data_IF_081384088042
#
_entry.id   IF_081384088042
#
_cell.length_a   1.000
_cell.length_b   1.000
_cell.length_c   1.000
_cell.angle_alpha   90.00
_cell.angle_beta   90.00
_cell.angle_gamma   90.00
#
_symmetry.space_group_name_H-M   'P 1'
#
loop_
_entity.id
_entity.type
_entity.pdbx_description
1 polymer ?
#
# COMPACT_ATOMS: atom_id res chain seq x y z
N UNK A 1 12.10 9.89 -19.42
CA UNK A 1 11.03 10.44 -20.40
C UNK A 1 11.96 9.43 -21.88
N UNK A 2 13.12 9.94 -21.89
CA UNK A 2 13.72 9.10 -23.33
C UNK A 2 13.68 8.00 -23.75
N UNK A 3 13.72 7.11 -22.67
CA UNK A 3 14.07 5.67 -22.73
C UNK A 3 12.72 5.31 -22.78
N UNK A 4 11.57 5.97 -22.35
CA UNK A 4 10.01 5.78 -22.30
C UNK A 4 10.02 6.01 -24.10
N UNK A 5 10.14 6.97 -24.41
CA UNK A 5 9.76 7.29 -25.86
C UNK A 5 11.08 6.37 -26.99
N UNK A 6 12.06 5.76 -26.47
CA UNK A 6 12.59 5.02 -27.15
C UNK A 6 12.02 3.46 -27.29
N UNK A 7 11.83 2.91 -26.28
CA UNK A 7 11.01 1.70 -26.31
C UNK A 7 9.33 1.93 -26.62
N UNK A 8 8.66 2.65 -27.33
CA UNK A 8 7.59 2.88 -27.56
C UNK A 8 7.64 3.60 -28.86
N UNK A 9 8.76 3.92 -29.12
CA UNK A 9 8.94 4.10 -31.04
C UNK A 9 9.38 2.56 -31.14
N UNK A 10 10.39 2.19 -30.93
CA UNK A 10 10.87 0.58 -31.20
C UNK A 10 9.52 -0.58 -31.06
N UNK A 11 8.71 -0.29 -29.97
CA UNK A 11 7.86 -1.46 -30.26
C UNK A 11 6.70 -1.14 -31.10
N UNK A 12 6.43 0.11 -31.89
CA UNK A 12 5.72 1.32 -32.90
C UNK A 12 6.42 0.21 -34.47
N UNK A 13 7.61 0.21 -34.55
CA UNK A 13 8.14 -0.09 -35.52
C UNK A 13 8.17 -2.05 -35.57
N UNK A 14 8.07 -2.98 -34.90
CA UNK A 14 8.67 -3.87 -34.22
C UNK A 14 7.56 -5.05 -34.04
N UNK A 15 6.55 -4.13 -33.48
CA UNK A 15 5.28 -5.09 -33.04
C UNK A 15 4.30 -5.08 -34.14
N UNK A 16 4.24 -6.04 -34.94
CA UNK A 16 2.80 -5.89 -35.76
C UNK A 16 1.63 -6.57 -35.45
N UNK A 17 1.01 -5.54 -35.08
CA UNK A 17 -0.72 -5.40 -34.46
C UNK A 17 -1.45 -6.78 -35.48
N UNK A 18 -1.79 -7.34 -34.83
CA UNK A 18 -2.54 -8.44 -36.20
C UNK A 18 -3.99 -7.51 -36.32
N UNK A 19 -4.22 -7.11 -37.35
CA UNK A 19 -5.78 -6.21 -37.32
C UNK A 19 -6.52 -6.68 -36.83
N UNK A 20 -7.72 -6.17 -35.73
CA UNK A 20 -8.86 -6.46 -35.09
C UNK A 20 -9.96 -6.78 -35.93
N UNK A 21 -9.81 -8.03 -36.25
CA UNK A 21 -10.99 -8.62 -36.90
C UNK A 21 -12.38 -8.30 -36.54
N UNK A 22 -12.62 -7.37 -35.40
CA UNK A 22 -14.12 -6.74 -35.07
C UNK A 22 -13.58 -5.27 -34.93
N UNK A 23 -14.47 -4.97 -36.21
CA UNK A 23 -14.86 -3.27 -36.54
C UNK A 23 -15.28 -2.94 -35.18
N UNK A 24 -14.15 -2.18 -34.14
CA UNK A 24 -14.95 -1.26 -32.95
C UNK A 24 -15.71 -0.43 -33.76
N UNK A 25 -17.68 -0.51 -33.50
CA UNK A 25 -18.16 0.74 -33.80
C UNK A 25 -17.64 1.73 -32.81
N UNK A 26 -16.89 2.58 -33.30
CA UNK A 26 -16.73 3.81 -32.37
C UNK A 26 -18.01 4.18 -31.80
N UNK A 27 -17.72 3.48 -30.38
CA UNK A 27 -18.36 4.02 -29.43
C UNK A 27 -18.39 5.40 -29.08
N UNK A 28 -19.38 5.95 -28.91
CA UNK A 28 -19.46 7.28 -28.16
C UNK A 28 -18.80 7.24 -26.48
N UNK A 29 -17.83 8.58 -26.40
CA UNK A 29 -18.04 9.01 -24.97
C UNK A 29 -19.06 8.38 -24.03
N UNK A 30 -19.98 9.23 -24.26
CA UNK A 30 -21.75 9.09 -24.08
C UNK A 30 -21.65 7.41 -23.53
N UNK A 31 -21.51 6.31 -24.60
CA UNK A 31 -22.08 5.07 -24.24
C UNK A 31 -21.14 4.40 -23.71
N UNK A 32 -19.13 4.70 -23.27
CA UNK A 32 -18.47 3.80 -22.61
C UNK A 32 -19.02 4.19 -21.09
N UNK A 33 -19.57 5.39 -21.09
CA UNK A 33 -19.38 5.47 -19.52
C UNK A 33 -21.00 4.67 -19.04
N UNK A 34 -21.82 4.86 -19.93
CA UNK A 34 -23.09 4.17 -19.34
C UNK A 34 -22.88 2.38 -19.71
N UNK A 35 -22.11 2.15 -20.55
CA UNK A 35 -21.48 1.17 -20.13
C UNK A 35 -20.83 0.32 -18.69
N UNK A 36 -19.70 1.46 -18.55
CA UNK A 36 -19.22 1.31 -17.09
C UNK A 36 -19.99 1.21 -15.71
N UNK A 37 -21.18 2.30 -15.62
CA UNK A 37 -21.98 2.50 -15.04
C UNK A 37 -22.52 1.18 -14.31
N UNK A 38 -23.43 0.39 -15.71
CA UNK A 38 -24.30 -1.30 -15.61
C UNK A 38 -23.09 -1.49 -15.79
N UNK A 39 -21.73 -2.12 -15.70
CA UNK A 39 -20.65 -2.75 -15.06
C UNK A 39 -20.62 -2.67 -13.95
N UNK A 40 -20.79 -1.19 -13.01
CA UNK A 40 -20.49 -1.10 -11.43
C UNK A 40 -21.53 -1.52 -10.58
N UNK A 41 -22.79 -1.60 -11.77
CA UNK A 41 -24.04 -1.93 -10.87
C UNK A 41 -24.31 -3.60 -10.64
N UNK A 42 -23.28 -4.55 -11.22
CA UNK A 42 -22.95 -6.15 -11.23
C UNK A 42 -22.64 -6.54 -10.04
N UNK A 43 -23.26 -7.01 -9.46
CA UNK A 43 -23.50 -7.68 -7.59
C UNK A 43 -21.77 -8.36 -7.00
N UNK A 44 -21.43 -9.09 -8.63
CA UNK A 44 -20.36 -9.25 -8.33
C UNK A 44 -18.72 -8.21 -8.30
N UNK A 45 -18.93 -7.42 -9.39
CA UNK A 45 -18.26 -5.80 -9.33
C UNK A 45 -18.29 -5.55 -8.24
N UNK A 46 -19.45 -5.38 -7.92
CA UNK A 46 -19.25 -4.18 -6.57
C UNK A 46 -18.84 -5.32 -5.05
N UNK A 47 -18.61 -6.60 -5.08
CA UNK A 47 -18.07 -7.04 -4.18
C UNK A 47 -16.40 -7.27 -4.38
N UNK A 48 -16.18 -6.88 -5.65
CA UNK A 48 -15.06 -7.35 -6.19
C UNK A 48 -14.35 -5.19 -5.18
N UNK A 49 -14.70 -4.96 -6.20
CA UNK A 49 -14.42 -2.66 -5.22
C UNK A 49 -14.92 -2.96 -3.93
N UNK A 50 -15.83 -3.75 -3.04
CA UNK A 50 -15.69 -3.75 -1.76
C UNK A 50 -14.29 -4.36 -1.08
N UNK A 51 -13.74 -5.68 -1.73
CA UNK A 51 -12.53 -5.70 -1.59
C UNK A 51 -11.04 -5.48 -1.67
N UNK A 52 -11.56 -4.71 -2.97
CA UNK A 52 -10.15 -3.45 -3.30
C UNK A 52 -10.21 -2.59 -1.57
N UNK A 53 -11.33 -2.13 -1.58
CA UNK A 53 -11.34 -1.04 -0.56
C UNK A 53 -10.82 -1.42 0.79
N UNK A 54 -10.62 -2.86 1.02
CA UNK A 54 -10.71 -2.97 2.32
C UNK A 54 -9.40 -3.65 2.64
N UNK A 55 -8.52 -4.22 1.41
CA UNK A 55 -7.40 -5.48 1.62
C UNK A 55 -6.63 -4.58 1.64
N UNK A 56 -6.12 -3.68 1.41
CA UNK A 56 -4.95 -2.93 1.84
C UNK A 56 -4.66 -2.58 3.45
N UNK A 57 -5.66 -1.92 4.18
CA UNK A 57 -5.65 -1.85 5.28
C UNK A 57 -4.97 -2.75 6.80
N UNK A 58 -4.62 -3.94 6.54
CA UNK A 58 -3.56 -4.78 7.03
C UNK A 58 -2.22 -4.57 7.20
N UNK A 59 -1.92 -4.02 6.10
CA UNK A 59 -0.27 -3.77 5.87
C UNK A 59 -0.21 -2.22 5.55
N UNK A 60 -0.98 -1.33 5.77
CA UNK A 60 -0.93 -0.02 5.27
C UNK A 60 0.05 0.52 6.59
N UNK A 61 0.21 0.32 7.76
CA UNK A 61 1.01 0.66 8.79
C UNK A 61 2.54 0.67 7.98
N UNK A 62 2.38 -0.77 7.95
CA UNK A 62 3.92 -1.27 7.36
C UNK A 62 4.69 -0.36 5.67
N UNK A 63 3.23 0.06 5.12
CA UNK A 63 3.95 0.41 4.13
C UNK A 63 4.15 1.87 4.20
N UNK A 64 3.41 2.52 4.69
CA UNK A 64 3.59 4.16 5.15
C UNK A 64 4.67 4.74 6.15
N UNK A 65 4.63 3.97 6.96
CA UNK A 65 5.34 4.02 8.48
C UNK A 65 6.61 3.62 8.47
N UNK A 66 6.84 2.17 8.46
CA UNK A 66 8.10 1.39 8.57
C UNK A 66 9.17 2.14 7.91
N UNK A 67 9.66 2.44 7.01
CA UNK A 67 10.82 3.63 5.99
C UNK A 67 11.04 4.60 7.26
N UNK A 68 9.73 5.22 7.66
CA UNK A 68 9.78 6.14 8.30
C UNK A 68 10.76 6.09 9.59
N UNK A 69 10.26 5.33 10.57
CA UNK A 69 10.73 4.95 11.46
C UNK A 69 12.16 4.47 11.59
N UNK A 70 12.80 3.83 10.54
CA UNK A 70 13.83 2.97 10.07
C UNK A 70 14.95 4.78 10.27
N UNK A 71 14.18 5.37 9.30
CA UNK A 71 14.86 6.39 9.39
C UNK A 71 15.00 7.33 10.92
N UNK A 72 14.25 7.63 11.56
CA UNK A 72 13.91 7.69 12.74
C UNK A 72 14.75 7.53 13.68
N UNK A 73 15.52 5.90 13.92
CA UNK A 73 16.16 5.02 14.64
C UNK A 73 17.61 5.08 13.52
N UNK A 74 17.87 6.08 13.01
CA UNK A 74 19.30 6.68 12.66
C UNK A 74 19.74 6.11 11.34
N UNK A 75 18.95 4.70 10.45
CA UNK A 75 18.87 4.22 9.04
C UNK A 75 19.41 5.86 8.00
N UNK A 76 20.24 5.71 7.00
CA UNK A 76 20.79 6.85 6.52
C UNK A 76 19.94 7.12 5.40
N UNK A 77 19.48 7.92 5.04
CA UNK A 77 18.61 8.35 3.91
C UNK A 77 19.13 7.80 2.11
N UNK A 78 20.42 7.50 2.52
CA UNK A 78 21.34 6.90 1.73
C UNK A 78 21.35 5.58 1.77
N UNK A 79 20.78 4.60 3.02
CA UNK A 79 21.31 3.26 2.69
C UNK A 79 19.85 2.72 2.63
N UNK A 80 18.88 3.94 2.97
CA UNK A 80 17.49 3.47 2.27
C UNK A 80 17.35 3.48 0.82
N UNK A 81 17.99 4.61 -0.09
CA UNK A 81 17.88 4.88 -1.50
C UNK A 81 18.61 3.82 -1.50
N UNK A 82 19.82 3.42 -1.26
CA UNK A 82 20.64 1.60 -1.67
C UNK A 82 19.78 0.37 -1.72
N UNK A 83 18.94 0.36 -0.71
CA UNK A 83 17.80 -0.90 -0.32
C UNK A 83 16.92 -0.70 -2.00
N UNK A 84 16.38 0.50 -2.16
CA UNK A 84 15.50 0.65 -3.07
C UNK A 84 16.64 -0.01 -4.58
N UNK A 85 17.80 0.31 -4.66
CA UNK A 85 18.50 0.40 -5.80
C UNK A 85 18.47 -1.39 -6.22
N UNK A 86 18.56 -1.96 -4.75
CA UNK A 86 19.45 -3.31 -4.33
C UNK A 86 17.80 -4.22 -5.42
N UNK A 87 16.66 -3.89 -4.58
CA UNK A 87 15.67 -4.00 -4.58
C UNK A 87 14.78 -4.07 -6.15
N UNK A 88 15.40 -3.30 -6.96
CA UNK A 88 15.21 -2.66 -8.58
C UNK A 88 14.55 -3.86 -9.44
N UNK A 89 16.17 -4.61 -9.29
CA UNK A 89 16.40 -5.84 -10.13
C UNK A 89 15.51 -7.12 -10.02
N UNK A 90 15.48 -7.64 -8.76
CA UNK A 90 14.33 -8.45 -8.36
C UNK A 90 13.21 -8.18 -8.24
N UNK A 91 12.74 -6.77 -8.44
CA UNK A 91 11.33 -6.84 -8.77
C UNK A 91 10.73 -6.95 -10.46
N UNK A 92 12.03 -7.30 -10.93
CA UNK A 92 11.90 -7.85 -12.60
C UNK A 92 11.59 -8.81 -12.51
N UNK A 93 12.42 -9.41 -11.67
CA UNK A 93 12.63 -10.84 -12.07
C UNK A 93 10.83 -11.54 -11.11
N UNK A 94 10.81 -11.07 -9.86
CA UNK A 94 9.61 -11.29 -9.03
C UNK A 94 8.35 -11.12 -10.10
N UNK A 95 8.31 -10.14 -10.67
CA UNK A 95 7.05 -9.71 -12.09
C UNK A 95 6.84 -10.60 -12.80
N UNK A 96 7.98 -11.63 -13.27
CA UNK A 96 8.03 -12.12 -14.62
C UNK A 96 7.45 -13.36 -14.21
N UNK A 97 8.34 -14.01 -12.38
CA UNK A 97 7.55 -14.98 -11.86
C UNK A 97 5.87 -15.07 -11.29
N UNK A 98 5.76 -13.86 -10.96
CA UNK A 98 4.17 -13.67 -10.55
C UNK A 98 3.51 -13.47 -11.38
N UNK A 99 3.74 -12.96 -12.90
CA UNK A 99 2.95 -13.73 -14.16
C UNK A 99 2.78 -14.77 -14.60
N UNK A 100 3.98 -15.70 -14.82
CA UNK A 100 3.66 -17.02 -14.65
C UNK A 100 2.94 -17.58 -13.80
N UNK A 101 2.73 -17.90 -12.21
CA UNK A 101 2.17 -17.84 -11.38
C UNK A 101 0.71 -17.20 -11.34
N UNK A 102 0.39 -16.51 -11.89
CA UNK A 102 -0.93 -16.02 -11.92
C UNK A 102 -1.29 -16.64 -12.91
N UNK A 103 -1.06 -17.03 -14.20
CA UNK A 103 -2.00 -17.80 -15.02
C UNK A 103 -2.53 -18.76 -14.87
N UNK A 104 -3.81 -18.63 -15.76
CA UNK A 104 -5.21 -19.85 -15.36
C UNK A 104 -6.05 -19.68 -14.34
N UNK A 105 -6.96 -21.36 -14.67
CA UNK A 105 -7.80 -21.11 -13.68
C UNK A 105 -8.66 -20.24 -12.42
N UNK A 106 -7.52 -20.38 -11.43
CA UNK A 106 -7.24 -19.60 -10.11
C UNK A 106 -6.00 -18.29 -10.34
N UNK A 107 -6.74 -17.34 -10.54
CA UNK A 107 -5.45 -16.10 -10.35
C UNK A 107 -5.65 -15.21 -9.33
N UNK A 108 -6.80 -15.45 -8.64
CA UNK A 108 -7.21 -14.94 -7.19
C UNK A 108 -6.00 -15.57 -6.39
N UNK A 109 -5.27 -16.81 -6.41
CA UNK A 109 -4.78 -17.80 -5.48
C UNK A 109 -3.14 -17.04 -5.17
N UNK A 110 -2.52 -16.72 -5.99
CA UNK A 110 -1.42 -15.90 -5.74
C UNK A 110 -1.38 -14.69 -5.32
N UNK A 111 -2.81 -14.11 -5.38
CA UNK A 111 -2.82 -13.07 -4.99
C UNK A 111 -3.30 -12.82 -3.19
N UNK A 112 -4.48 -13.81 -2.95
CA UNK A 112 -4.67 -14.58 -1.60
C UNK A 112 -3.05 -15.49 -0.84
N UNK A 113 -2.35 -15.63 -1.14
CA UNK A 113 -0.97 -16.09 -0.45
C UNK A 113 -0.24 -15.31 -0.20
N UNK A 114 0.18 -14.44 -1.33
CA UNK A 114 0.66 -12.69 -1.19
C UNK A 114 0.03 -12.21 -0.14
N UNK A 115 -1.03 -12.01 -0.28
CA UNK A 115 -1.66 -11.28 1.15
C UNK A 115 -1.65 -11.64 2.74
N UNK A 116 -1.16 -13.07 2.80
CA UNK A 116 -0.59 -13.35 4.17
C UNK A 116 0.90 -13.16 4.50
N UNK A 117 1.59 -13.54 2.94
CA UNK A 117 2.74 -13.23 3.67
C UNK A 117 3.10 -11.78 4.05
N UNK A 118 1.97 -10.48 3.33
CA UNK A 118 2.08 -9.32 3.35
C UNK A 118 2.04 -8.65 4.94
N UNK A 119 0.81 -9.53 5.66
CA UNK A 119 0.20 -9.77 7.23
C UNK A 119 1.55 -9.89 8.03
N UNK A 120 2.18 -11.54 7.59
CA UNK A 120 3.33 -12.17 8.41
C UNK A 120 4.38 -10.69 8.26
N UNK A 121 4.80 -10.29 6.88
CA UNK A 121 5.98 -9.63 7.02
C UNK A 121 5.80 -8.03 7.81
N UNK A 122 4.61 -7.56 8.11
CA UNK A 122 4.26 -6.76 8.75
C UNK A 122 4.91 -7.07 9.75
N UNK A 123 4.51 -7.98 10.71
CA UNK A 123 4.58 -8.04 11.97
C UNK A 123 6.21 -8.29 11.87
N UNK A 124 6.82 -8.87 10.78
CA UNK A 124 8.69 -8.85 10.37
C UNK A 124 8.85 -7.42 11.07
N UNK A 125 8.28 -6.62 10.26
CA UNK A 125 8.70 -5.56 9.86
C UNK A 125 8.50 -4.69 10.97
N UNK A 126 7.70 -5.06 12.34
CA UNK A 126 7.44 -4.33 13.64
C UNK A 126 8.42 -5.20 14.35
N UNK A 127 9.08 -5.81 14.34
CA UNK A 127 10.00 -6.46 15.22
C UNK A 127 11.76 -6.46 14.86
N UNK A 128 11.76 -6.01 13.22
CA UNK A 128 12.73 -5.33 13.00
C UNK A 128 13.40 -3.91 13.66
N UNK A 129 11.86 -3.04 13.52
CA UNK A 129 11.87 -1.94 14.03
C UNK A 129 12.07 -1.53 15.07
N UNK A 130 12.02 -2.43 16.36
CA UNK A 130 12.18 -2.56 17.84
C UNK A 130 13.64 -2.82 18.34
N UNK A 131 13.84 -4.08 17.55
CA UNK A 131 15.36 -4.81 17.90
C UNK A 131 16.47 -3.58 17.48
N UNK A 132 16.38 -2.50 16.39
CA UNK A 132 17.02 -1.67 15.73
C UNK A 132 18.34 -1.21 16.56
N UNK A 133 19.15 -1.21 16.92
CA UNK A 133 20.29 -0.23 17.75
C UNK A 133 19.50 1.19 17.61
N UNK A 134 19.71 2.00 18.73
CA UNK A 134 19.46 3.09 18.99
C UNK A 134 20.17 3.68 19.13
N UNK A 135 20.37 5.61 18.23
CA UNK A 135 21.58 6.13 18.25
C UNK A 135 22.16 6.40 19.71
N UNK A 136 23.68 6.56 20.18
CA UNK A 136 24.33 6.45 19.25
C UNK A 136 25.04 5.12 18.51
N UNK A 137 24.39 4.24 18.52
CA UNK A 137 25.31 2.69 18.30
C UNK A 137 24.92 3.01 16.69
N UNK A 138 26.19 2.08 15.47
CA UNK A 138 26.03 2.27 14.68
C UNK A 138 25.65 0.70 14.29
N UNK A 139 24.39 1.04 12.94
CA UNK A 139 24.08 0.30 12.56
C UNK A 139 24.88 -1.03 12.07
N UNK A 140 25.25 -2.12 12.70
CA UNK A 140 26.13 -2.95 12.12
C UNK A 140 25.75 -3.85 10.89
N UNK A 141 26.65 -4.52 9.87
CA UNK A 141 26.68 -5.03 8.55
C UNK A 141 25.31 -5.93 8.70
N UNK A 142 25.23 -7.19 9.63
CA UNK A 142 24.33 -8.20 10.08
C UNK A 142 23.13 -7.05 9.90
N UNK A 143 22.92 -6.25 10.49
CA UNK A 143 21.31 -5.72 11.01
C UNK A 143 21.27 -4.77 9.80
N UNK A 144 22.12 -4.40 8.71
CA UNK A 144 21.85 -3.70 7.11
C UNK A 144 21.02 -4.63 6.43
N UNK A 145 21.50 -5.90 6.38
CA UNK A 145 21.30 -7.17 5.69
C UNK A 145 20.02 -7.53 6.07
N UNK A 146 19.39 -7.76 7.56
CA UNK A 146 18.24 -8.31 7.62
C UNK A 146 17.29 -7.09 7.16
N UNK A 147 17.54 -5.30 7.33
CA UNK A 147 16.78 -4.72 6.68
C UNK A 147 16.54 -4.97 5.10
N UNK A 148 17.36 -5.23 4.53
CA UNK A 148 17.28 -5.45 3.15
C UNK A 148 16.60 -6.46 2.73
N UNK A 149 16.99 -7.83 2.89
CA UNK A 149 16.53 -8.75 2.94
C UNK A 149 14.74 -8.64 3.41
N UNK A 150 14.32 -7.84 4.51
CA UNK A 150 12.63 -7.75 4.99
C UNK A 150 12.39 -6.79 3.52
N UNK A 151 13.01 -5.59 3.30
CA UNK A 151 12.52 -5.06 2.20
C UNK A 151 12.76 -6.05 0.56
N UNK A 152 13.39 -6.64 0.26
CA UNK A 152 13.28 -7.51 -0.62
C UNK A 152 11.97 -8.63 -0.53
N UNK A 153 12.13 -9.01 0.38
CA UNK A 153 10.40 -9.94 0.79
C UNK A 153 9.17 -8.93 0.81
N UNK A 154 9.53 -8.00 1.00
CA UNK A 154 8.07 -7.25 1.18
C UNK A 154 7.80 -6.66 -0.29
N UNK A 155 8.53 -6.11 -1.19
CA UNK A 155 8.59 -6.10 -2.33
C UNK A 155 8.31 -7.37 -3.33
N UNK A 156 8.60 -8.17 -3.41
CA UNK A 156 8.25 -9.70 -3.48
C UNK A 156 6.66 -9.82 -3.40
N UNK A 157 6.34 -9.67 -1.91
CA UNK A 157 4.73 -10.31 -1.81
C UNK A 157 3.45 -9.45 -2.43
N UNK A 158 4.43 -7.74 -2.50
CA UNK A 158 3.91 -6.74 -2.73
C UNK A 158 3.69 -6.76 -4.73
N UNK A 159 4.73 -7.20 -5.04
CA UNK A 159 4.53 -7.62 -6.78
C UNK A 159 3.54 -8.57 -7.22
N UNK A 160 3.72 -10.01 -6.18
CA UNK A 160 2.80 -11.10 -6.63
C UNK A 160 1.18 -10.48 -6.47
N UNK A 161 1.31 -10.18 -5.54
CA UNK A 161 -0.35 -9.32 -4.95
C UNK A 161 -1.23 -8.83 -6.57
N UNK A 162 0.20 -7.68 -6.77
CA UNK A 162 -0.17 -6.69 -8.00
C UNK A 162 -0.34 -6.96 -9.15
N UNK A 163 0.55 -8.22 -9.57
CA UNK A 163 0.47 -8.87 -10.50
C UNK A 163 -0.62 -10.19 -10.51
N UNK A 164 -1.15 -10.64 -9.55
CA UNK A 164 -2.29 -11.58 -9.18
C UNK A 164 -3.33 -10.97 -9.71
N UNK A 165 -3.71 -9.90 -8.75
CA UNK A 165 -4.80 -9.18 -9.12
C UNK A 165 -5.03 -8.19 -10.35
N UNK A 166 -3.97 -8.31 -11.31
CA UNK A 166 -4.14 -8.00 -12.83
C UNK A 166 -4.57 -8.57 -13.56
N UNK A 167 -3.95 -9.94 -13.25
CA UNK A 167 -3.87 -10.98 -14.42
C UNK A 167 -5.37 -11.60 -14.01
N UNK A 168 -6.16 -11.11 -12.67
CA UNK A 168 -7.98 -11.35 -13.00
C UNK A 168 -8.45 -10.65 -13.79
N UNK A 169 -7.94 -9.19 -13.31
CA UNK A 169 -8.91 -8.19 -14.02
C UNK A 169 -9.08 -8.16 -15.79
N UNK A 170 -7.58 -8.41 -16.10
CA UNK A 170 -7.38 -8.87 -17.29
C UNK A 170 -8.22 -10.18 -17.99
N UNK A 171 -8.40 -11.53 -16.87
CA UNK A 171 -9.73 -12.24 -17.26
C UNK A 171 -11.11 -11.51 -17.61
N UNK A 172 -11.38 -11.01 -16.14
CA UNK A 172 -12.57 -10.20 -16.45
C UNK A 172 -13.20 -9.45 -17.18
N UNK A 173 -12.05 -8.45 -17.74
CA UNK A 173 -12.89 -7.10 -18.61
C UNK A 173 -13.00 -7.88 -19.79
N UNK A 174 -14.10 -6.99 -20.44
CA UNK A 174 -14.63 -6.93 -21.60
C UNK A 174 -14.58 -6.21 -22.54
N UNK A 175 -13.52 -7.19 -23.87
CA UNK A 175 -13.10 -6.95 -24.69
C UNK A 175 -13.18 -5.77 -25.67
N UNK A 176 -14.59 -5.17 -25.68
CA UNK A 176 -15.23 -3.86 -25.63
C UNK A 176 -14.75 -2.62 -25.38
N UNK A 177 -14.82 -2.52 -24.03
CA UNK A 177 -13.66 -1.65 -23.46
C UNK A 177 -13.16 -2.17 -22.18
N UNK A 178 -11.75 -2.83 -22.70
CA UNK A 178 -11.12 -3.45 -21.96
C UNK A 178 -10.23 -2.10 -21.76
N UNK A 179 -9.74 -1.33 -21.77
CA UNK A 179 -8.77 -0.14 -21.60
C UNK A 179 -9.49 0.13 -20.63
N UNK A 180 -10.76 0.87 -20.74
CA UNK A 180 -11.29 1.46 -19.95
C UNK A 180 -11.81 0.87 -18.32
N UNK A 181 -12.08 -0.65 -18.51
CA UNK A 181 -12.68 -1.51 -17.56
C UNK A 181 -11.09 -1.56 -16.54
N UNK A 182 -10.59 -2.16 -17.61
CA UNK A 182 -9.20 -2.03 -16.44
C UNK A 182 -8.65 -0.73 -15.92
N UNK A 183 -8.65 0.57 -16.37
CA UNK A 183 -8.49 1.51 -15.84
C UNK A 183 -9.33 1.85 -14.62
N UNK A 184 -10.89 1.37 -14.37
CA UNK A 184 -11.60 1.88 -13.39
C UNK A 184 -11.42 0.86 -12.28
N UNK A 185 -11.14 -0.11 -12.57
CA UNK A 185 -10.33 -1.57 -11.41
C UNK A 185 -9.65 -1.26 -10.97
N UNK A 186 -8.44 -0.74 -11.21
CA UNK A 186 -6.88 -0.39 -11.30
C UNK A 186 -7.21 0.98 -9.92
N UNK A 187 -7.64 1.93 -10.46
CA UNK A 187 -8.29 3.01 -9.92
C UNK A 187 -8.71 2.71 -8.99
N UNK A 188 -9.40 2.35 -8.66
CA UNK A 188 -10.17 1.28 -7.45
C UNK A 188 -9.42 0.36 -6.30
N UNK A 189 -8.56 0.11 -6.62
CA UNK A 189 -7.58 -0.99 -6.25
C UNK A 189 -6.53 0.28 -5.75
N UNK A 190 -6.31 1.27 -6.54
CA UNK A 190 -5.05 2.20 -5.86
C UNK A 190 -5.69 2.69 -4.62
N UNK A 191 -6.68 3.69 -4.85
CA UNK A 191 -8.06 4.08 -4.33
C UNK A 191 -7.64 3.43 -3.04
N UNK A 192 -8.45 1.83 -2.89
CA UNK A 192 -8.10 1.28 -1.55
C UNK A 192 -6.51 1.08 -0.94
N UNK A 193 -5.44 1.59 -1.19
CA UNK A 193 -4.69 1.78 -0.81
C UNK A 193 -4.14 3.46 -0.08
N UNK A 194 -4.59 4.13 -0.71
CA UNK A 194 -4.70 5.53 -0.48
C UNK A 194 -5.36 6.12 0.31
N UNK A 195 -6.55 5.55 0.27
CA UNK A 195 -7.80 6.42 1.85
C UNK A 195 -7.57 5.53 2.84
N UNK A 196 -6.87 4.82 3.10
CA UNK A 196 -6.54 4.06 4.41
C UNK A 196 -5.01 4.92 5.38
N UNK A 197 -4.03 5.14 4.14
CA UNK A 197 -3.16 5.84 4.79
C UNK A 197 -3.34 6.74 5.03
N UNK A 198 -4.35 7.92 5.15
CA UNK A 198 -4.36 9.36 6.31
C UNK A 198 -4.95 8.49 7.35
N UNK A 199 -5.67 7.69 7.36
CA UNK A 199 -6.14 7.41 8.91
C UNK A 199 -5.36 6.54 9.49
N UNK A 200 -4.29 6.06 9.10
CA UNK A 200 -3.18 5.03 9.68
C UNK A 200 -1.98 6.24 10.32
N UNK A 201 -1.73 7.30 9.69
CA UNK A 201 -1.00 8.16 10.08
C UNK A 201 -1.89 8.89 10.69
N UNK A 202 -2.71 9.15 10.85
CA UNK A 202 -3.63 9.75 12.13
C UNK A 202 -3.59 9.13 13.52
N UNK A 203 -3.49 7.76 13.19
CA UNK A 203 -3.93 6.69 14.34
C UNK A 203 -2.42 6.68 15.29
N UNK A 204 -1.20 6.70 14.27
CA UNK A 204 -0.25 6.75 15.07
C UNK A 204 0.22 7.91 15.78
N UNK A 205 -0.45 9.28 14.92
CA UNK A 205 -0.08 10.13 15.54
C UNK A 205 -0.75 10.44 17.20
N UNK A 206 -2.14 10.06 17.45
CA UNK A 206 -3.11 9.63 18.19
C UNK A 206 -2.20 9.16 19.46
N UNK A 207 -1.91 7.79 18.95
CA UNK A 207 -1.27 6.68 20.29
C UNK A 207 0.48 6.91 20.69
N UNK A 208 0.58 7.88 19.62
CA UNK A 208 2.17 8.14 20.25
C UNK A 208 2.14 9.27 21.41
N UNK A 209 2.55 8.97 22.34
CA UNK A 209 2.76 10.06 23.51
C UNK A 209 4.20 10.33 23.67
N UNK A 210 4.58 11.76 23.42
CA UNK A 210 5.94 12.38 23.48
C UNK A 210 5.75 13.29 24.62
N UNK A 211 6.57 13.95 25.15
CA UNK A 211 7.04 14.48 26.49
C UNK A 211 7.91 15.57 25.97
N UNK A 212 7.98 16.85 26.47
CA UNK A 212 9.33 17.78 26.38
C UNK A 212 10.15 17.63 27.37
N UNK A 213 11.53 17.56 27.46
CA UNK A 213 12.61 17.82 28.24
C UNK A 213 13.36 19.17 28.18
N UNK A 214 13.44 19.56 29.51
CA UNK A 214 14.23 20.94 29.40
C UNK A 214 16.23 20.23 28.76
N UNK A 215 16.56 21.05 27.89
CA UNK A 215 18.38 20.92 28.47
C UNK A 215 18.37 21.41 30.05
N UNK A 216 19.80 21.19 30.32
CA UNK A 216 20.33 21.58 31.73
C UNK A 216 20.39 23.27 31.53
N UNK A 217 20.25 23.80 32.57
CA UNK A 217 20.49 25.33 32.50
C UNK A 217 19.82 25.74 31.57
N UNK A 218 18.54 26.01 31.72
CA UNK A 218 17.37 26.70 31.40
C UNK A 218 16.79 27.77 32.31
N UNK A 219 16.73 28.86 31.59
CA UNK A 219 16.10 29.85 32.27
C UNK A 219 15.06 30.20 33.40
N UNK A 220 15.01 29.56 34.32
CA UNK A 220 13.35 29.48 35.04
C UNK A 220 12.21 30.29 34.67
N UNK A 221 12.82 31.65 34.00
CA UNK A 221 11.61 32.77 33.29
C UNK A 221 11.17 32.39 32.34
N UNK A 222 11.87 31.39 31.26
CA UNK A 222 11.69 30.94 30.11
C UNK A 222 10.42 29.83 30.55
N UNK A 223 10.82 29.32 30.90
CA UNK A 223 10.52 28.05 31.24
C UNK A 223 8.76 28.19 31.60
N UNK A 224 8.57 29.53 32.25
CA UNK A 224 7.27 30.14 33.43
C UNK A 224 6.83 30.72 32.07
N UNK A 225 7.43 31.31 31.10
CA UNK A 225 6.27 32.29 30.31
C UNK A 225 5.72 30.48 28.88
N UNK A 226 6.57 30.11 28.65
CA UNK A 226 6.38 29.27 27.50
C UNK A 226 5.37 27.94 28.34
N UNK A 227 5.57 27.47 29.50
CA UNK A 227 4.58 26.21 29.85
C UNK A 227 3.73 26.76 31.25
N UNK A 228 4.22 27.81 31.64
CA UNK A 228 3.32 28.05 33.55
C UNK A 228 3.70 27.58 34.30
N UNK A 229 4.76 27.11 34.54
CA UNK A 229 5.75 26.43 35.43
C UNK A 229 7.21 26.10 35.14
N UNK A 230 7.56 26.73 36.41
CA UNK A 230 8.90 26.72 36.84
C UNK A 230 10.35 25.23 36.80
N UNK A 231 9.61 24.28 36.76
CA UNK A 231 10.14 23.01 37.76
C UNK A 231 10.73 22.19 36.35
N UNK A 232 12.07 22.61 35.98
CA UNK A 232 12.62 21.95 34.83
C UNK A 232 12.85 20.48 35.17
N UNK A 233 12.46 19.72 36.46
CA UNK A 233 12.74 18.28 36.69
C UNK A 233 11.94 17.71 36.26
N UNK A 234 10.30 18.24 35.98
CA UNK A 234 9.14 17.56 35.32
C UNK A 234 8.87 17.55 34.11
N UNK A 235 8.51 17.08 33.27
CA UNK A 235 8.11 16.63 32.17
C UNK A 235 7.19 18.04 32.03
N UNK A 236 7.88 19.04 31.17
CA UNK A 236 7.02 20.15 31.00
C UNK A 236 6.06 20.59 30.07
N UNK A 237 5.41 19.42 29.55
CA UNK A 237 3.90 19.00 28.62
C UNK A 237 4.35 17.99 27.11
N UNK A 238 3.36 18.10 26.72
CA UNK A 238 3.07 17.34 25.35
C UNK A 238 4.26 17.84 24.58
N UNK A 239 4.39 16.96 23.25
CA UNK A 239 5.34 16.87 22.20
C UNK A 239 5.12 16.30 21.15
N UNK A 240 3.55 16.25 21.23
CA UNK A 240 2.83 15.10 19.72
C UNK A 240 2.57 16.02 18.87
N UNK A 241 2.12 17.07 19.37
CA UNK A 241 1.30 18.07 18.58
C UNK A 241 2.47 18.92 18.07
N UNK A 242 2.36 19.59 16.33
CA UNK A 242 3.33 20.72 16.56
C UNK A 242 3.01 21.53 17.38
N UNK A 243 1.91 22.32 17.75
CA UNK A 243 2.29 23.40 18.80
C UNK A 243 2.87 23.09 20.26
N UNK A 244 3.18 21.84 20.76
CA UNK A 244 3.86 21.16 22.01
C UNK A 244 5.61 21.41 21.24
N UNK A 245 5.70 20.55 20.09
CA UNK A 245 6.42 21.08 19.37
C UNK A 245 7.28 22.11 19.65
N UNK A 246 6.60 22.71 19.25
CA UNK A 246 7.44 24.37 18.56
C UNK A 246 7.42 24.99 20.17
N UNK A 247 6.93 24.71 21.06
CA UNK A 247 6.86 24.92 22.60
C UNK A 247 8.14 24.48 22.72
N UNK A 248 8.61 23.41 22.64
CA UNK A 248 9.58 22.97 23.01
C UNK A 248 10.82 23.09 23.01
N UNK A 249 10.85 23.05 21.50
CA UNK A 249 11.95 24.11 20.61
C UNK A 249 12.09 25.67 20.60
N UNK A 250 11.23 26.18 21.57
CA UNK A 250 11.49 27.72 21.78
C UNK A 250 12.15 27.96 23.28
N UNK A 251 12.39 26.76 24.03
CA UNK A 251 13.44 26.48 25.47
C UNK A 251 14.43 25.51 24.84
N UNK A 252 14.77 25.64 23.56
CA UNK A 252 16.01 24.40 22.98
C UNK A 252 15.61 22.98 23.66
N UNK A 253 14.54 22.43 24.17
CA UNK A 253 13.98 21.34 24.80
C UNK A 253 13.98 20.30 23.54
N UNK A 254 14.26 18.92 24.07
CA UNK A 254 14.03 17.67 22.92
C UNK A 254 12.97 16.81 23.42
N UNK A 255 12.11 16.85 22.38
CA UNK A 255 11.03 15.91 22.51
C UNK A 255 11.09 14.30 22.90
N UNK A 256 11.12 13.78 24.00
CA UNK A 256 10.98 12.46 23.86
C UNK A 256 9.96 11.64 23.58
N UNK A 257 9.86 10.76 22.81
CA UNK A 257 8.85 9.44 22.55
C UNK A 257 8.75 8.59 23.83
N UNK A 258 7.48 8.49 24.47
CA UNK A 258 7.42 7.29 26.19
C UNK A 258 6.67 6.63 25.15
N UNK A 259 5.90 6.50 24.14
CA UNK A 259 5.31 5.31 23.59
C UNK A 259 5.07 5.87 22.14
N UNK A 260 5.24 4.64 21.11
CA UNK A 260 5.79 5.03 20.27
C UNK A 260 4.20 4.38 19.13
N UNK A 261 3.12 4.86 19.02
CA UNK A 261 2.20 4.96 18.41
C UNK A 261 1.67 3.72 16.90
N UNK A 262 3.26 3.84 16.46
CA UNK A 262 3.27 2.87 15.16
C UNK A 262 3.25 1.30 15.86
N UNK A 263 4.01 0.86 16.88
CA UNK A 263 3.50 -0.29 17.11
C UNK A 263 2.16 -0.57 17.88
N UNK A 264 1.35 0.19 18.16
CA UNK A 264 -0.45 0.01 18.36
C UNK A 264 -0.70 0.25 17.22
N UNK A 265 -0.97 0.99 16.44
CA UNK A 265 -1.17 0.78 15.13
C UNK A 265 -1.25 -0.15 14.23
N UNK A 266 -0.52 -0.99 14.12
CA UNK A 266 0.26 -1.60 13.21
C UNK A 266 -0.70 -2.78 13.85
N UNK A 267 -0.47 -3.08 14.93
CA UNK A 267 -0.95 -4.42 15.37
C UNK A 267 -2.59 -4.31 15.32
N UNK A 268 -3.03 -3.28 15.45
CA UNK A 268 -4.39 -3.05 15.07
C UNK A 268 -4.85 -3.31 13.84
N UNK A 269 -3.82 -2.69 12.66
CA UNK A 269 -3.83 -2.66 11.40
C UNK A 269 -3.64 -4.16 10.99
N UNK A 270 -3.00 -4.76 11.24
CA UNK A 270 -2.16 -6.34 11.11
C UNK A 270 -3.66 -7.25 11.48
N UNK A 271 -4.00 -6.97 12.72
CA UNK A 271 -5.67 -7.82 13.20
C UNK A 271 -6.50 -7.18 12.83
N UNK A 272 -6.94 -6.43 12.35
CA UNK A 272 -7.90 -6.12 11.49
C UNK A 272 -7.76 -6.52 9.87
N UNK A 273 -6.44 -6.73 9.48
CA UNK A 273 -6.28 -7.55 7.82
C UNK A 273 -6.52 -8.76 8.16
N UNK A 274 -6.47 -9.53 9.02
CA UNK A 274 -6.26 -11.08 9.58
C UNK A 274 -7.57 -11.48 9.64
N UNK A 275 -8.45 -10.26 10.28
CA UNK A 275 -9.95 -10.57 10.78
C UNK A 275 -10.76 -10.64 9.20
N UNK A 276 -10.60 -9.66 8.59
CA UNK A 276 -11.23 -9.06 6.82
C UNK A 276 -10.67 -10.01 6.06
N UNK A 277 -9.39 -10.54 6.12
CA UNK A 277 -9.14 -11.65 5.32
C UNK A 277 -9.95 -12.86 5.66
N UNK A 278 -9.88 -13.64 6.89
CA UNK A 278 -10.69 -14.17 7.02
C UNK A 278 -12.09 -14.99 6.94
N UNK A 279 -12.89 -13.23 7.54
CA UNK A 279 -14.10 -13.56 7.53
C UNK A 279 -15.12 -12.74 6.28
N UNK A 280 -13.73 -11.72 5.66
CA UNK A 280 -14.63 -11.18 4.19
C UNK A 280 -13.95 -11.30 3.02
N UNK A 281 -12.90 -11.29 2.73
CA UNK A 281 -12.09 -11.14 1.75
C UNK A 281 -12.24 -12.75 1.05
N UNK A 282 -11.68 -13.93 1.70
CA UNK A 282 -11.60 -15.18 1.70
C UNK A 282 -12.76 -15.91 0.89
N UNK A 283 -14.28 -15.65 1.78
CA UNK A 283 -15.28 -16.54 0.92
C UNK A 283 -16.11 -15.25 -0.22
N UNK A 284 -15.87 -13.93 0.08
CA UNK A 284 -16.07 -13.30 -1.43
C UNK A 284 -15.12 -13.91 -2.75
N UNK A 285 -13.88 -14.20 -2.52
CA UNK A 285 -12.45 -14.15 -3.69
C UNK A 285 -12.99 -15.79 -4.01
N UNK A 286 -14.00 -16.53 -2.90
CA UNK A 286 -13.92 -17.86 -3.33
C UNK A 286 -15.61 -17.92 -4.36
N UNK A 287 -16.09 -17.06 -4.13
CA UNK A 287 -17.13 -16.33 -4.59
C UNK A 287 -17.25 -15.91 -6.15
N UNK A 288 -16.08 -14.88 -5.80
CA UNK A 288 -15.85 -14.29 -7.55
C UNK A 288 -15.26 -15.60 -8.18
N UNK A 289 -14.13 -16.34 -8.08
CA UNK A 289 -13.76 -17.38 -8.86
C UNK A 289 -14.86 -18.23 -9.44
N UNK A 290 -15.79 -18.66 -8.82
CA UNK A 290 -16.78 -19.33 -9.62
C UNK A 290 -17.96 -18.28 -11.03
N UNK A 291 -17.36 -17.20 -10.86
CA UNK A 291 -18.53 -16.65 -11.93
C UNK A 291 -17.83 -16.72 -13.26
N UNK A 292 -18.38 -16.90 -14.16
CA UNK A 292 -17.89 -17.17 -15.43
C UNK A 292 -17.64 -16.02 -16.57
N UNK A 293 -16.49 -15.88 -17.20
CA UNK A 293 -15.81 -14.66 -17.62
C UNK A 293 -17.22 -13.97 -18.15
N UNK A 294 -17.93 -14.26 -18.88
CA UNK A 294 -19.24 -13.49 -19.75
C UNK A 294 -20.29 -13.17 -18.54
N UNK A 295 -20.19 -13.59 -17.47
CA UNK A 295 -20.81 -12.41 -16.68
C UNK A 295 -21.11 -11.15 -15.97
N UNK A 296 -19.39 -11.08 -16.07
CA UNK A 296 -18.37 -9.59 -15.78
C UNK A 296 -18.87 -9.01 -16.64
N UNK A 297 -19.09 -9.40 -17.76
CA UNK A 297 -19.50 -8.06 -19.12
C UNK A 297 -20.99 -7.51 -19.39
N UNK A 298 -21.34 -6.90 -19.82
CA UNK A 298 -22.46 -6.21 -20.34
C UNK A 298 -22.91 -6.22 -21.81
N UNK A 299 -21.63 -6.09 -22.18
CA UNK A 299 -21.88 -5.92 -23.95
C UNK A 299 -22.61 -7.02 -24.78
N UNK A 300 -22.25 -8.36 -24.05
CA UNK A 300 -23.06 -10.12 -24.29
C UNK A 300 -23.90 -10.25 -23.66
N UNK A 301 -24.70 -9.33 -22.82
CA UNK A 301 -26.12 -9.74 -22.31
C UNK A 301 -27.23 -9.25 -23.14
N UNK A 302 -26.47 -8.32 -24.08
CA UNK A 302 -27.37 -7.50 -25.10
C UNK A 302 -27.81 -8.11 -26.18
N UNK A 303 -27.10 -9.16 -26.65
CA UNK A 303 -27.28 -10.16 -28.27
C UNK A 303 -27.95 -11.40 -27.97
N UNK A 304 -28.76 -11.43 -26.83
CA UNK A 304 -29.35 -12.88 -27.50
C UNK A 304 -30.69 -12.30 -28.14
N UNK A 305 -30.08 -13.25 -29.67
CA UNK A 305 -31.63 -13.14 -30.63
C UNK A 305 -33.13 -13.39 -30.14
N UNK A 306 -33.80 -12.76 -29.80
CA UNK A 306 -34.96 -13.23 -29.56
C UNK A 306 -35.48 -14.47 -30.30
N UNK A 307 -35.59 -15.64 -29.56
CA UNK A 307 -36.02 -16.10 -30.46
C UNK A 307 -37.40 -16.41 -30.56
N UNK A 308 -37.85 -16.32 -31.72
CA UNK A 308 -39.24 -16.60 -32.29
C UNK A 308 -39.62 -18.04 -32.36
#
# INVERSE_FOLDING_TARGET
IRDSLFFTTWLLFFKREDPETHATSEMGIREVYSVMARICKLRHVQLLIFVHMIAKIGFQANEAVTGLKLVEHGLGKEDLALAVLIDFPFQLIFGYLAAMWSRGRHALRPWLIAFVCRLVLAVVSMAIVEGMPKPPQKIGTTYFVTIITSTVLNSFASTVQFVGISAFHTQIADPLIGGTYMTLLNTVSNLGGTWPRYFVLKMVDFFTESQCHAPAGVAVEKLQEVFGHANASLPLGECTSDAGKHRCSMIGGQCEVLKDGYYTTSTICVVIGAATLAFVILPICRSLEKVPPPAWRVSMQGNKPATH
#
